data_IF_160787805547
#
_entry.id   IF_160787805547
#
_cell.length_a   1.000
_cell.length_b   1.000
_cell.length_c   1.000
_cell.angle_alpha   90.00
_cell.angle_beta   90.00
_cell.angle_gamma   90.00
#
_symmetry.space_group_name_H-M   'P 1'
#
loop_
_entity.id
_entity.type
_entity.pdbx_description
1 polymer ?
#
# COMPACT_ATOMS: atom_id res chain seq x y z
N UNK A 1 -19.10 11.61 11.98
CA UNK A 1 -17.88 11.76 12.24
C UNK A 1 -17.31 13.18 12.67
N UNK A 2 -16.54 12.77 13.78
CA UNK A 2 -15.79 14.08 14.89
C UNK A 2 -14.91 14.29 13.70
N UNK A 3 -15.12 15.70 13.48
CA UNK A 3 -13.93 16.46 12.48
C UNK A 3 -12.58 16.20 13.16
N UNK A 4 -12.17 15.69 12.45
CA UNK A 4 -10.37 15.56 12.88
C UNK A 4 -9.89 16.85 12.81
N UNK A 5 -8.83 17.07 13.68
CA UNK A 5 -8.13 18.15 13.94
C UNK A 5 -7.01 18.27 12.69
N UNK A 6 -6.78 19.39 11.63
CA UNK A 6 -6.30 19.10 10.94
C UNK A 6 -4.78 18.63 11.05
N UNK A 7 -3.72 18.98 12.16
CA UNK A 7 -2.67 18.38 12.49
C UNK A 7 -2.56 16.88 12.73
N UNK A 8 -3.36 16.52 13.29
CA UNK A 8 -4.09 15.04 13.82
C UNK A 8 -4.33 13.93 12.62
N UNK A 9 -5.07 14.98 11.54
CA UNK A 9 -5.16 14.29 10.24
C UNK A 9 -3.35 13.96 9.28
N UNK A 10 -3.08 15.54 9.16
CA UNK A 10 -1.44 15.49 8.58
C UNK A 10 -0.61 14.17 8.97
N UNK A 11 -0.32 14.16 10.54
CA UNK A 11 0.08 13.43 11.09
C UNK A 11 -0.45 11.81 11.33
N UNK A 12 -1.69 11.19 10.56
CA UNK A 12 -2.24 10.18 10.34
C UNK A 12 -1.51 9.98 8.64
N UNK A 13 -2.08 11.11 8.30
CA UNK A 13 -1.19 10.52 6.85
C UNK A 13 0.15 10.27 6.89
N UNK A 14 0.88 10.61 7.62
CA UNK A 14 2.31 10.44 7.89
C UNK A 14 2.50 9.05 8.12
N UNK A 15 2.15 8.73 9.42
CA UNK A 15 2.27 7.41 9.97
C UNK A 15 1.65 6.09 8.79
N UNK A 16 0.32 6.31 8.03
CA UNK A 16 0.43 5.66 6.71
C UNK A 16 1.01 5.19 5.93
N UNK A 17 1.68 6.91 5.40
CA UNK A 17 2.41 6.89 4.29
C UNK A 17 3.70 5.87 4.82
N UNK A 18 3.91 6.30 5.77
CA UNK A 18 5.25 5.32 6.23
C UNK A 18 5.35 3.67 6.32
N UNK A 19 4.12 3.70 6.60
CA UNK A 19 3.39 2.06 6.52
C UNK A 19 3.64 1.52 5.30
N UNK A 20 3.28 2.18 4.11
CA UNK A 20 3.21 2.07 2.82
C UNK A 20 4.92 2.01 2.41
N UNK A 21 5.29 2.98 2.56
CA UNK A 21 6.97 2.74 2.19
C UNK A 21 7.56 1.44 3.34
N UNK A 22 7.29 1.21 3.97
CA UNK A 22 8.05 -0.18 4.60
C UNK A 22 7.69 -1.61 4.08
N UNK A 23 6.62 -1.03 3.07
CA UNK A 23 6.43 -2.35 2.16
C UNK A 23 7.26 -3.05 1.38
N UNK A 24 7.48 -4.61 1.53
CA UNK A 24 7.95 -5.62 0.60
C UNK A 24 8.19 -4.90 -1.01
N UNK A 25 7.88 -4.39 -1.49
CA UNK A 25 7.62 -4.12 -2.87
C UNK A 25 8.10 -2.86 -3.01
N UNK A 26 8.07 -1.86 -1.84
CA UNK A 26 8.48 -0.60 -1.59
C UNK A 26 10.14 -0.54 -1.60
N UNK A 27 10.59 -1.74 -0.24
CA UNK A 27 11.98 -2.02 -0.45
C UNK A 27 12.61 -2.86 -1.26
N UNK A 28 12.17 -3.67 -1.64
CA UNK A 28 12.71 -4.25 -2.58
C UNK A 28 12.63 -4.38 -3.98
N UNK A 29 11.33 -4.20 -4.46
CA UNK A 29 11.19 -3.97 -5.70
C UNK A 29 10.58 -2.23 -6.34
N UNK A 30 10.90 -1.37 -5.46
CA UNK A 30 10.92 0.00 -6.28
C UNK A 30 11.26 0.25 -7.26
N UNK A 31 12.87 -0.18 -7.84
CA UNK A 31 12.75 0.42 -9.39
C UNK A 31 11.65 -0.38 -10.29
N UNK A 32 11.15 -1.46 -9.81
CA UNK A 32 9.59 -2.40 -10.71
C UNK A 32 8.75 -1.30 -10.37
N UNK A 33 8.07 -0.99 -9.38
CA UNK A 33 7.07 0.18 -8.94
C UNK A 33 7.75 1.72 -10.16
N UNK A 34 8.74 1.61 -10.00
CA UNK A 34 9.33 2.93 -10.57
C UNK A 34 8.48 3.12 -11.87
N UNK A 35 9.02 1.92 -12.72
CA UNK A 35 9.20 1.65 -14.26
C UNK A 35 7.33 1.26 -14.41
N UNK A 36 6.82 0.62 -13.64
CA UNK A 36 5.65 0.34 -13.59
C UNK A 36 4.18 1.99 -13.64
N UNK A 37 4.88 2.89 -12.62
CA UNK A 37 4.40 4.11 -12.23
C UNK A 37 4.85 4.71 -13.65
N UNK A 38 5.30 4.79 -14.30
CA UNK A 38 6.10 5.08 -15.57
C UNK A 38 5.77 5.22 -16.87
N UNK A 39 4.87 3.73 -16.65
CA UNK A 39 4.30 3.31 -18.50
C UNK A 39 5.54 2.77 -18.96
N UNK A 40 6.64 2.32 -18.51
CA UNK A 40 7.83 1.87 -19.29
C UNK A 40 7.42 0.46 -19.35
N UNK A 41 7.64 0.27 -20.97
CA UNK A 41 7.19 -1.32 -21.70
C UNK A 41 8.96 -1.75 -22.23
N UNK A 42 8.93 -2.82 -22.24
CA UNK A 42 10.23 -3.54 -22.88
C UNK A 42 10.22 -4.05 -24.21
N UNK A 43 9.90 -3.57 -25.15
CA UNK A 43 10.11 -4.36 -26.78
C UNK A 43 11.08 -4.74 -27.46
N UNK A 44 10.76 -6.11 -27.72
CA UNK A 44 11.74 -7.12 -28.33
C UNK A 44 11.54 -6.77 -29.67
N UNK A 45 12.46 -6.57 -30.61
CA UNK A 45 11.95 -6.59 -32.18
C UNK A 45 13.04 -7.74 -32.60
N UNK A 46 12.35 -9.21 -33.42
CA UNK A 46 13.14 -9.83 -34.00
C UNK A 46 12.97 -9.88 -35.08
N UNK A 47 14.01 -9.38 -36.18
CA UNK A 47 14.45 -9.43 -38.15
C UNK A 47 14.20 -10.54 -38.23
N UNK A 48 13.86 -11.59 -39.42
CA UNK A 48 14.19 -12.15 -39.87
C UNK A 48 15.26 -12.01 -40.83
N UNK A 49 16.32 -12.21 -41.26
CA UNK A 49 17.55 -11.80 -41.96
C UNK A 49 17.02 -12.14 -43.61
N UNK A 50 16.24 -13.10 -43.54
CA UNK A 50 15.93 -13.75 -44.80
C UNK A 50 14.60 -13.58 -45.59
N UNK A 51 13.76 -12.80 -44.53
CA UNK A 51 12.36 -12.77 -45.06
C UNK A 51 11.80 -10.95 -44.86
N UNK A 52 13.07 -10.37 -44.09
CA UNK A 52 12.63 -9.21 -43.63
C UNK A 52 11.75 -8.74 -43.00
N UNK A 53 11.23 -9.94 -42.33
CA UNK A 53 10.07 -10.13 -41.37
C UNK A 53 10.32 -9.41 -40.45
N UNK A 54 9.96 -8.85 -39.49
CA UNK A 54 10.18 -8.50 -38.08
C UNK A 54 8.84 -9.12 -36.79
N UNK A 55 8.85 -9.49 -36.30
CA UNK A 55 8.09 -9.87 -35.18
C UNK A 55 8.55 -8.87 -34.02
N UNK A 56 7.48 -8.18 -33.34
CA UNK A 56 7.41 -6.97 -32.21
C UNK A 56 6.71 -7.55 -31.32
N UNK A 57 7.38 -7.80 -29.80
CA UNK A 57 6.85 -8.32 -28.59
C UNK A 57 7.08 -7.21 -27.50
N UNK A 58 6.07 -7.29 -26.86
CA UNK A 58 6.09 -5.90 -25.54
C UNK A 58 6.37 -7.07 -24.52
N UNK A 59 7.03 -6.97 -23.87
CA UNK A 59 7.54 -7.38 -22.43
C UNK A 59 7.28 -6.16 -21.17
N UNK A 60 6.02 -7.02 -20.22
CA UNK A 60 6.05 -6.43 -19.35
C UNK A 60 5.95 -6.82 -18.41
N UNK A 61 7.01 -6.47 -16.89
CA UNK A 61 7.31 -7.12 -15.74
C UNK A 61 6.62 -6.68 -14.63
N UNK A 62 5.65 -7.92 -14.19
CA UNK A 62 5.12 -7.42 -12.62
C UNK A 62 4.96 -8.07 -11.78
N UNK A 63 4.96 -7.45 -10.39
CA UNK A 63 5.16 -7.70 -9.17
C UNK A 63 4.25 -8.73 -8.86
N UNK A 64 4.53 -9.89 -7.71
CA UNK A 64 3.64 -11.24 -7.43
C UNK A 64 2.21 -10.85 -6.91
N UNK A 65 1.72 -11.07 -7.37
CA UNK A 65 0.25 -10.89 -7.09
C UNK A 65 -0.38 -10.62 -5.64
N UNK A 66 0.20 -11.89 -5.04
CA UNK A 66 -0.10 -11.56 -3.60
C UNK A 66 0.43 -10.40 -2.65
N UNK A 67 1.39 -9.94 -2.60
CA UNK A 67 2.57 -9.10 -2.37
C UNK A 67 2.07 -7.69 -2.79
N UNK A 68 1.66 -7.31 -4.03
CA UNK A 68 0.63 -6.58 -4.77
C UNK A 68 -0.57 -6.22 -4.16
N UNK A 69 -1.66 -7.29 -3.86
CA UNK A 69 -2.71 -6.89 -3.30
C UNK A 69 -2.51 -5.94 -1.40
N UNK A 70 -1.53 -6.83 -1.25
CA UNK A 70 -1.33 -6.17 0.39
C UNK A 70 -0.73 -4.89 -0.18
N UNK A 71 -0.44 -4.18 -1.01
CA UNK A 71 0.29 -3.05 -1.50
C UNK A 71 -1.05 -2.45 -2.09
N UNK A 72 -1.55 -2.37 -2.63
CA UNK A 72 -2.84 -1.96 -3.22
C UNK A 72 -3.57 -1.73 -1.86
N UNK A 73 -3.80 -2.42 -1.20
CA UNK A 73 -4.64 -2.24 0.29
C UNK A 73 -4.27 -1.28 1.38
N UNK A 74 -3.00 -1.42 1.48
CA UNK A 74 -2.29 -0.11 1.59
C UNK A 74 -2.25 1.33 0.86
N UNK A 75 -3.26 1.21 0.42
CA UNK A 75 -3.12 3.03 -0.47
C UNK A 75 -5.01 3.12 -0.47
N UNK A 76 -5.46 2.08 -0.22
CA UNK A 76 -6.93 2.26 0.04
C UNK A 76 -7.30 3.47 1.11
N UNK A 77 -6.82 3.48 2.34
CA UNK A 77 -6.85 5.53 3.09
C UNK A 77 -6.90 6.40 2.46
N UNK A 78 -5.69 6.62 1.44
CA UNK A 78 -5.46 7.82 0.42
C UNK A 78 -7.01 7.99 -0.71
N UNK A 79 -7.35 6.95 -0.66
CA UNK A 79 -8.08 7.45 -2.72
C UNK A 79 -9.91 6.76 -2.19
N UNK A 80 -9.90 6.54 -1.04
CA UNK A 80 -11.13 6.62 -0.45
C UNK A 80 -11.88 7.48 0.40
N UNK A 81 -12.88 8.23 -0.22
CA UNK A 81 -13.56 9.59 0.06
C UNK A 81 -13.82 9.53 1.98
N UNK A 82 -14.48 8.25 1.85
CA UNK A 82 -14.78 8.23 3.34
C UNK A 82 -13.82 8.20 4.40
N UNK A 83 -12.64 8.36 4.10
CA UNK A 83 -11.22 7.35 5.14
C UNK A 83 -10.75 8.77 5.52
N UNK A 84 -10.45 9.18 6.97
CA UNK A 84 -9.68 10.39 7.61
C UNK A 84 -8.90 10.83 6.93
N UNK A 85 -7.90 10.00 6.35
CA UNK A 85 -6.65 10.43 5.11
C UNK A 85 -6.64 10.40 4.15
N UNK A 86 -8.13 9.93 3.16
CA UNK A 86 -8.27 10.68 1.92
C UNK A 86 -7.43 11.99 1.16
N UNK A 87 -6.64 11.87 0.12
CA UNK A 87 -5.90 12.86 -0.11
C UNK A 87 -6.19 14.30 -0.33
N UNK A 88 -7.27 14.33 -0.83
CA UNK A 88 -7.73 15.89 -0.78
C UNK A 88 -8.18 16.62 0.61
N UNK A 89 -8.25 15.98 1.78
CA UNK A 89 -8.72 15.81 3.19
C UNK A 89 -7.44 16.61 4.01
N UNK A 90 -6.50 15.61 3.50
CA UNK A 90 -5.25 15.60 4.17
C UNK A 90 -4.33 16.54 3.41
N UNK A 91 -4.60 16.92 2.01
CA UNK A 91 -3.85 18.51 1.80
C UNK A 91 -4.55 19.18 1.61
N UNK A 92 -5.80 19.36 2.12
CA UNK A 92 -6.79 20.67 2.69
C UNK A 92 -5.98 21.10 4.27
N UNK A 93 -5.89 19.75 5.46
CA UNK A 93 -5.53 20.21 6.41
C UNK A 93 -4.17 20.70 6.31
N UNK A 94 -3.48 20.01 5.40
CA UNK A 94 -1.83 20.23 4.70
C UNK A 94 -2.01 21.88 5.30
N UNK A 95 -2.57 22.56 4.19
CA UNK A 95 -2.49 23.93 3.31
C UNK A 95 -3.04 24.48 4.88
N UNK A 96 -4.45 24.73 5.76
CA UNK A 96 -4.25 25.09 6.90
C UNK A 96 -3.48 25.26 8.00
N UNK A 97 -2.37 24.39 7.84
CA UNK A 97 -1.18 24.43 8.85
C UNK A 97 -0.11 25.21 8.63
N UNK A 98 -0.06 25.54 7.46
CA UNK A 98 1.11 26.72 6.55
C UNK A 98 0.89 28.11 6.66
N UNK A 99 1.66 28.36 7.18
CA UNK A 99 1.55 29.82 6.89
C UNK A 99 1.30 31.07 5.37
N UNK A 100 1.03 31.92 5.48
CA UNK A 100 0.71 32.37 4.10
C UNK A 100 2.15 32.68 3.46
N UNK A 101 2.96 33.03 4.05
CA UNK A 101 4.59 33.06 3.52
C UNK A 101 4.78 32.28 3.02
N UNK A 102 4.38 31.05 3.71
CA UNK A 102 4.87 29.56 3.00
C UNK A 102 4.39 29.42 2.04
N UNK A 103 3.24 29.65 1.59
CA UNK A 103 2.12 29.11 0.73
C UNK A 103 2.46 30.34 -0.41
N UNK A 104 3.08 31.56 -0.47
CA UNK A 104 3.25 32.25 -1.44
C UNK A 104 4.69 31.92 -2.19
N UNK A 105 5.05 31.51 -0.86
CA UNK A 105 7.05 31.64 -1.70
C UNK A 105 7.48 30.24 -2.08
N UNK A 106 7.02 28.75 -1.51
CA UNK A 106 7.82 27.57 -1.21
C UNK A 106 6.70 26.58 -1.56
N UNK A 107 5.10 26.72 -1.97
CA UNK A 107 4.52 25.64 -1.87
C UNK A 107 3.31 25.96 -2.89
N UNK A 108 3.59 25.05 -4.09
CA UNK A 108 2.27 24.95 -5.02
C UNK A 108 0.99 23.83 -4.63
N UNK A 109 0.29 24.23 -3.67
CA UNK A 109 -0.74 23.40 -3.46
C UNK A 109 -1.80 22.88 -4.58
N UNK A 110 -1.93 23.59 -5.65
CA UNK A 110 -2.81 23.19 -6.39
C UNK A 110 -2.12 22.31 -7.51
N UNK A 111 -0.61 22.17 -8.01
CA UNK A 111 0.51 21.26 -8.64
C UNK A 111 -0.15 20.09 -8.03
N UNK A 112 0.14 20.03 -6.57
CA UNK A 112 0.05 18.97 -5.68
C UNK A 112 -1.31 18.03 -5.64
N UNK A 113 -2.70 19.24 -5.71
CA UNK A 113 -3.75 18.38 -5.77
C UNK A 113 -3.95 17.94 -7.20
N UNK A 114 -3.57 18.31 -8.34
CA UNK A 114 -3.82 18.56 -9.67
C UNK A 114 -3.29 16.78 -9.98
N UNK A 115 -1.70 16.36 -9.25
CA UNK A 115 -0.77 15.90 -9.46
C UNK A 115 -2.00 14.24 -8.68
N UNK A 116 -2.22 14.95 -7.67
CA UNK A 116 -3.50 13.84 -7.13
C UNK A 116 -4.74 13.49 -7.90
N UNK A 117 -4.96 14.12 -8.39
CA UNK A 117 -6.62 14.27 -9.13
C UNK A 117 -6.44 13.36 -10.43
N UNK A 118 -5.10 13.17 -11.21
CA UNK A 118 -4.54 13.00 -11.97
C UNK A 118 -4.69 11.23 -11.87
N UNK A 119 -3.81 10.76 -10.98
CA UNK A 119 -3.65 9.80 -10.78
C UNK A 119 -4.79 9.14 -9.88
N UNK A 120 -5.71 9.68 -9.01
CA UNK A 120 -6.98 8.80 -8.28
C UNK A 120 -8.07 9.07 -9.11
N UNK A 121 -8.35 9.73 -10.26
CA UNK A 121 -9.94 10.05 -10.75
C UNK A 121 -9.79 9.23 -11.78
N UNK A 122 -9.22 8.65 -12.69
CA UNK A 122 -9.19 8.44 -13.85
C UNK A 122 -9.87 7.51 -14.79
N UNK A 123 -11.20 7.58 -14.14
CA UNK A 123 -12.35 7.02 -14.56
C UNK A 123 -13.07 7.33 -16.05
N UNK A 124 -12.41 8.18 -16.72
CA UNK A 124 -12.52 8.60 -18.06
C UNK A 124 -11.64 9.13 -18.83
N UNK A 125 -10.44 8.96 -18.57
CA UNK A 125 -9.27 9.63 -19.10
C UNK A 125 -8.16 7.93 -18.88
N UNK A 126 -7.75 7.56 -19.91
CA UNK A 126 -6.72 7.08 -19.55
C UNK A 126 -5.38 7.55 -19.07
N UNK A 127 -4.55 6.60 -18.10
CA UNK A 127 -3.72 7.40 -17.93
C UNK A 127 -2.58 6.70 -18.33
N UNK A 128 -2.50 5.40 -18.60
CA UNK A 128 -1.07 4.99 -19.79
C UNK A 128 -1.84 4.74 -20.76
N UNK A 129 -3.07 3.71 -20.83
CA UNK A 129 -3.89 2.74 -22.52
C UNK A 129 -4.78 2.67 -22.08
N UNK A 130 -5.69 2.57 -23.05
CA UNK A 130 -6.98 2.33 -23.52
C UNK A 130 -6.88 1.13 -23.93
N UNK A 131 -7.97 -0.09 -23.83
CA UNK A 131 -8.32 -1.19 -24.52
C UNK A 131 -9.31 -1.02 -25.68
N UNK A 132 -9.35 -1.54 -27.16
CA UNK A 132 -10.47 -1.35 -27.30
C UNK A 132 -11.14 -2.75 -27.85
N UNK A 133 -12.18 -3.19 -28.02
CA UNK A 133 -12.69 -4.35 -28.09
C UNK A 133 -14.11 -4.12 -28.83
N UNK A 134 -14.51 -5.10 -29.36
CA UNK A 134 -16.11 -5.11 -30.39
C UNK A 134 -16.63 -4.69 -29.47
N UNK A 135 -17.03 -4.51 -28.11
CA UNK A 135 -18.27 -4.47 -27.06
C UNK A 135 -17.73 -2.61 -26.35
N UNK A 136 -16.53 -2.54 -26.83
CA UNK A 136 -16.40 -0.85 -26.40
C UNK A 136 -15.00 -0.32 -25.93
N UNK A 137 -15.06 0.63 -25.44
CA UNK A 137 -13.74 0.66 -24.85
C UNK A 137 -13.39 0.69 -23.16
N UNK A 138 -12.38 0.09 -22.86
CA UNK A 138 -12.01 0.50 -21.24
C UNK A 138 -10.33 0.90 -20.93
N UNK A 139 -10.49 1.97 -20.18
CA UNK A 139 -8.93 2.51 -19.91
C UNK A 139 -8.60 1.79 -18.31
N UNK A 140 -7.21 1.82 -18.63
CA UNK A 140 -6.54 1.54 -17.34
C UNK A 140 -6.82 1.60 -16.14
N UNK A 141 -7.38 2.68 -15.85
CA UNK A 141 -7.80 2.86 -14.51
C UNK A 141 -9.22 2.01 -13.99
N UNK A 142 -10.14 2.21 -15.52
CA UNK A 142 -11.36 1.08 -15.00
C UNK A 142 -11.19 -0.60 -14.98
N UNK A 143 -9.98 -1.06 -15.43
CA UNK A 143 -9.75 -2.17 -15.25
C UNK A 143 -8.64 -2.39 -14.10
N UNK A 144 -7.96 -1.48 -13.42
CA UNK A 144 -7.40 -1.35 -12.30
C UNK A 144 -8.82 -1.26 -10.95
N UNK A 145 -9.49 -0.69 -11.43
CA UNK A 145 -11.12 -1.03 -10.45
C UNK A 145 -11.74 -2.51 -10.83
N UNK A 146 -11.51 -2.65 -12.05
CA UNK A 146 -12.28 -4.55 -12.22
C UNK A 146 -11.39 -5.37 -11.02
N UNK A 147 -10.14 -5.39 -10.95
CA UNK A 147 -9.43 -6.42 -10.62
C UNK A 147 -9.40 -6.05 -9.25
N UNK A 148 -9.24 -4.35 -8.75
CA UNK A 148 -9.53 -4.29 -7.14
C UNK A 148 -10.81 -5.13 -6.76
N UNK A 149 -12.10 -4.82 -7.57
CA UNK A 149 -13.41 -5.19 -6.84
C UNK A 149 -14.12 -6.43 -7.03
N UNK A 150 -13.32 -6.91 -7.96
CA UNK A 150 -13.58 -8.40 -8.51
C UNK A 150 -12.83 -9.62 -8.35
N UNK A 151 -11.42 -9.49 -8.34
CA UNK A 151 -10.76 -10.27 -8.45
C UNK A 151 -10.14 -10.43 -7.13
N UNK A 152 -9.25 -9.28 -6.63
CA UNK A 152 -8.55 -8.94 -5.55
C UNK A 152 -9.38 -8.90 -3.81
N UNK A 153 -9.90 -7.69 -3.69
CA UNK A 153 -10.79 -7.46 -2.61
C UNK A 153 -11.93 -7.58 -2.20
N UNK A 154 -12.83 -7.25 -3.40
CA UNK A 154 -14.23 -7.71 -3.18
C UNK A 154 -14.48 -8.97 -4.19
N UNK A 155 -16.15 -9.49 -4.11
CA UNK A 155 -16.26 -10.35 -5.04
C UNK A 155 -17.53 -10.06 -5.91
N UNK A 156 -16.97 -8.45 -6.49
CA UNK A 156 -18.51 -8.22 -7.45
C UNK A 156 -18.31 -8.50 -8.91
N UNK A 157 -19.28 -9.30 -9.01
CA UNK A 157 -19.71 -9.24 -10.56
C UNK A 157 -19.58 -8.54 -11.14
N UNK A 158 -18.13 -8.91 -12.30
CA UNK A 158 -18.30 -8.00 -13.32
C UNK A 158 -18.76 -7.82 -14.48
N UNK A 159 -19.49 -6.33 -14.54
CA UNK A 159 -20.93 -6.43 -15.24
C UNK A 159 -20.34 -5.92 -16.55
N UNK A 160 -19.30 -5.35 -16.69
CA UNK A 160 -19.08 -5.18 -18.32
C UNK A 160 -19.19 -5.74 -19.41
N UNK A 161 -19.21 -5.75 -20.30
CA UNK A 161 -19.00 -6.91 -21.63
C UNK A 161 -17.51 -6.72 -21.91
N UNK A 162 -16.51 -5.67 -21.67
CA UNK A 162 -15.33 -5.43 -22.07
C UNK A 162 -14.80 -6.28 -20.90
N UNK A 163 -14.92 -5.83 -19.96
CA UNK A 163 -14.36 -5.77 -18.35
C UNK A 163 -14.63 -7.83 -18.44
N UNK A 164 -15.48 -8.43 -18.78
CA UNK A 164 -15.56 -9.99 -19.22
C UNK A 164 -14.43 -10.58 -20.35
N UNK A 165 -14.54 -10.05 -21.66
CA UNK A 165 -13.86 -10.38 -22.23
C UNK A 165 -12.12 -10.84 -21.68
N UNK A 166 -11.74 -9.91 -21.25
CA UNK A 166 -10.21 -9.30 -20.42
C UNK A 166 -9.98 -10.51 -19.65
N UNK A 167 -8.56 -10.79 -19.44
CA UNK A 167 -8.03 -11.74 -18.56
C UNK A 167 -8.02 -11.05 -17.55
N UNK A 168 -7.74 -12.04 -16.22
CA UNK A 168 -7.38 -11.65 -14.99
C UNK A 168 -5.62 -10.74 -15.10
N UNK A 169 -4.80 -11.85 -15.81
CA UNK A 169 -3.68 -10.62 -16.16
C UNK A 169 -3.65 -9.36 -16.83
N UNK A 170 -4.28 -8.98 -18.19
CA UNK A 170 -5.02 -8.21 -18.04
C UNK A 170 -5.37 -7.02 -17.29
N UNK A 171 -6.20 -7.17 -16.28
CA UNK A 171 -6.78 -6.40 -15.16
C UNK A 171 -5.72 -6.38 -14.14
N UNK A 172 -5.07 -7.74 -13.63
CA UNK A 172 -4.21 -7.08 -13.10
C UNK A 172 -2.99 -6.39 -13.63
N UNK A 173 -2.50 -6.38 -14.53
CA UNK A 173 -1.40 -5.43 -15.65
C UNK A 173 -1.74 -3.59 -15.38
N UNK A 174 -3.17 -3.65 -15.45
CA UNK A 174 -3.94 -2.30 -15.02
C UNK A 174 -3.84 -1.85 -13.86
N UNK A 175 -4.05 -2.69 -12.90
CA UNK A 175 -3.70 -2.47 -11.41
C UNK A 175 -2.33 -2.13 -10.85
N UNK A 176 -1.54 -2.94 -11.63
CA UNK A 176 0.02 -2.91 -11.39
C UNK A 176 0.28 -1.57 -11.92
N UNK A 177 0.25 -0.74 -13.15
CA UNK A 177 0.60 0.37 -13.09
C UNK A 177 0.28 1.69 -11.92
N UNK A 178 -2.14 1.81 -12.22
CA UNK A 178 -2.47 2.77 -11.48
C UNK A 178 -2.05 2.60 -9.85
N UNK A 179 -2.11 1.54 -9.40
CA UNK A 179 -1.38 1.58 -7.81
C UNK A 179 -0.05 1.80 -7.79
N UNK A 180 0.91 1.44 -8.94
CA UNK A 180 2.52 1.46 -8.58
C UNK A 180 2.35 3.87 -8.81
N UNK A 181 1.38 4.06 -9.77
CA UNK A 181 1.14 5.82 -9.53
C UNK A 181 0.28 5.99 -8.36
N UNK A 182 -0.48 5.52 -7.82
CA UNK A 182 -1.01 6.31 -6.49
C UNK A 182 0.00 5.78 -5.35
N UNK A 183 0.98 4.61 -5.64
CA UNK A 183 1.99 4.94 -4.21
C UNK A 183 2.96 5.88 -4.66
N UNK A 184 3.45 6.29 -5.52
CA UNK A 184 4.41 7.01 -5.93
C UNK A 184 3.83 8.94 -5.57
N UNK A 185 2.84 8.76 -5.57
CA UNK A 185 2.23 10.66 -5.18
C UNK A 185 2.08 10.00 -3.53
N UNK A 186 1.71 9.09 -3.37
CA UNK A 186 1.50 9.03 -1.48
C UNK A 186 3.31 9.01 -1.03
N UNK A 187 3.83 8.64 -1.81
CA UNK A 187 5.67 8.93 -1.52
C UNK A 187 6.15 9.94 -1.54
N UNK A 188 5.80 10.81 -2.67
CA UNK A 188 5.95 12.03 -2.92
C UNK A 188 5.48 13.09 -1.81
N UNK A 189 4.33 12.62 -1.77
CA UNK A 189 3.15 13.72 -0.43
C UNK A 189 4.23 13.17 0.51
N UNK A 190 4.32 12.63 1.27
CA UNK A 190 5.28 12.24 2.71
C UNK A 190 6.65 12.97 2.28
N UNK A 191 7.45 12.69 1.71
CA UNK A 191 8.52 13.53 1.66
C UNK A 191 8.54 14.86 1.44
N UNK A 192 7.29 15.35 0.63
CA UNK A 192 7.10 17.03 0.99
C UNK A 192 6.78 17.30 2.05
N UNK A 193 5.83 16.54 2.89
CA UNK A 193 5.39 17.09 4.49
C UNK A 193 6.94 16.90 5.00
N UNK A 194 7.56 15.60 4.95
CA UNK A 194 9.13 15.89 5.69
C UNK A 194 10.02 16.91 5.57
N UNK A 195 10.06 16.99 4.31
CA UNK A 195 10.72 18.53 4.03
C UNK A 195 10.12 19.77 4.74
N UNK A 196 9.04 19.93 4.71
CA UNK A 196 8.37 21.03 5.03
C UNK A 196 8.55 21.15 6.93
N UNK A 197 8.64 19.91 7.25
CA UNK A 197 9.14 19.78 9.12
C UNK A 197 10.42 19.66 9.01
N UNK A 198 11.51 19.71 8.61
CA UNK A 198 13.05 19.90 8.73
C UNK A 198 13.21 21.04 8.34
N UNK A 199 12.62 21.94 7.29
CA UNK A 199 12.80 23.46 7.31
C UNK A 199 11.95 24.34 7.93
N UNK A 200 11.34 23.64 9.18
CA UNK A 200 10.14 24.37 10.08
C UNK A 200 9.32 24.76 9.56
N UNK A 201 8.59 25.06 8.46
CA UNK A 201 7.39 25.46 7.86
C UNK A 201 6.00 24.97 8.05
N UNK A 202 6.73 23.78 8.81
CA UNK A 202 5.33 23.01 9.61
C UNK A 202 5.63 22.37 10.32
N UNK A 203 5.05 22.49 11.44
CA UNK A 203 5.08 21.54 13.01
C UNK A 203 4.03 20.26 13.42
N UNK A 204 4.69 18.90 13.17
CA UNK A 204 4.17 18.08 13.69
C UNK A 204 4.95 17.30 15.08
N UNK A 205 4.01 16.58 15.65
CA UNK A 205 4.90 15.65 16.68
C UNK A 205 5.47 14.94 16.09
N UNK A 206 7.40 15.16 16.66
CA UNK A 206 8.60 14.40 16.06
C UNK A 206 8.19 12.61 16.13
N UNK A 207 7.46 12.23 16.70
CA UNK A 207 7.21 10.60 17.42
C UNK A 207 6.16 10.36 15.81
N UNK A 208 5.88 10.97 14.94
CA UNK A 208 5.12 10.95 14.03
C UNK A 208 6.20 10.10 12.82
N UNK A 209 7.36 10.53 12.94
CA UNK A 209 8.84 10.28 11.64
C UNK A 209 9.31 8.60 12.68
N UNK A 210 8.71 8.70 13.72
CA UNK A 210 9.94 7.62 14.59
C UNK A 210 8.98 6.17 15.20
N UNK A 211 7.81 6.27 15.33
CA UNK A 211 7.18 5.65 16.14
C UNK A 211 6.78 3.98 14.88
N UNK A 212 6.63 2.95 15.39
CA UNK A 212 6.82 1.69 14.71
C UNK A 212 5.68 2.24 14.16
N UNK A 213 5.58 0.98 12.48
CA UNK A 213 4.40 1.49 11.09
C UNK A 213 4.29 0.29 11.25
N UNK A 214 5.20 -0.92 11.50
CA UNK A 214 5.24 -2.16 11.65
C UNK A 214 5.12 -3.33 12.48
N UNK A 215 4.60 -4.52 13.13
CA UNK A 215 4.60 -4.81 13.81
C UNK A 215 5.57 -6.10 13.86
N UNK A 216 6.26 -6.36 15.49
CA UNK A 216 7.04 -7.33 15.76
C UNK A 216 6.71 -8.68 15.25
N UNK A 217 7.57 -9.27 14.45
CA UNK A 217 7.02 -10.61 14.35
C UNK A 217 7.56 -11.83 14.95
N UNK A 218 7.95 -11.28 16.65
CA UNK A 218 8.19 -12.50 17.46
C UNK A 218 7.76 -11.54 18.91
N UNK A 219 7.06 -11.84 19.61
CA UNK A 219 7.15 -11.29 20.90
C UNK A 219 7.47 -12.11 21.78
N UNK A 220 8.75 -11.57 22.75
CA UNK A 220 8.83 -12.23 24.11
C UNK A 220 8.04 -11.60 24.93
N UNK A 221 7.66 -12.28 25.52
CA UNK A 221 6.43 -11.64 26.60
C UNK A 221 6.74 -12.56 27.93
N UNK A 222 7.17 -12.37 29.56
CA UNK A 222 7.44 -12.84 30.78
C UNK A 222 5.97 -13.86 30.76
N UNK A 223 5.89 -14.75 31.26
CA UNK A 223 4.22 -16.06 31.26
C UNK A 223 4.43 -16.97 32.87
N UNK A 224 3.88 -16.49 33.54
CA UNK A 224 3.59 -17.72 34.97
C UNK A 224 2.78 -18.95 34.25
N UNK A 225 3.27 -19.86 33.97
CA UNK A 225 2.57 -20.83 33.61
C UNK A 225 2.50 -21.80 34.79
N UNK A 226 1.14 -22.24 34.90
CA UNK A 226 0.55 -23.25 36.00
C UNK A 226 0.55 -24.61 35.03
N UNK A 227 0.94 -25.48 35.32
CA UNK A 227 0.91 -27.07 34.91
C UNK A 227 0.15 -27.54 35.88
N UNK A 228 -0.85 -28.86 35.43
CA UNK A 228 -1.43 -29.85 36.41
C UNK A 228 -1.26 -31.10 35.33
N UNK A 229 -1.60 -32.87 36.26
CA UNK A 229 -1.34 -33.60 35.41
C UNK A 229 -2.91 -33.60 34.41
N UNK A 230 -2.46 -34.28 33.76
CA UNK A 230 -3.18 -34.52 32.76
C UNK A 230 -4.80 -35.34 33.08
N UNK A 231 -6.03 -34.86 33.06
CA UNK A 231 -7.10 -35.69 33.06
C UNK A 231 -7.48 -34.72 34.65
N UNK A 232 -6.70 -33.87 35.17
CA UNK A 232 -7.11 -33.08 36.50
C UNK A 232 -8.18 -31.84 35.69
N UNK A 233 -9.35 -31.55 36.77
CA UNK A 233 -10.07 -30.49 35.88
C UNK A 233 -9.45 -29.36 36.07
N UNK A 234 -10.44 -28.07 35.30
CA UNK A 234 -9.71 -27.04 34.80
C UNK A 234 -10.16 -26.76 36.59
N UNK A 235 -8.76 -25.26 36.67
CA UNK A 235 -9.17 -24.65 38.35
C UNK A 235 -10.50 -23.82 37.99
N UNK A 236 -11.33 -24.06 39.20
CA UNK A 236 -12.24 -23.24 39.02
C UNK A 236 -11.97 -21.70 40.00
N UNK A 237 -11.11 -21.91 39.99
CA UNK A 237 -10.15 -20.83 41.12
C UNK A 237 -8.84 -20.66 40.92
N UNK A 238 -8.44 -19.06 40.97
CA UNK A 238 -7.00 -18.58 39.99
C UNK A 238 -6.68 -17.85 40.95
N UNK A 239 -7.07 -17.58 42.54
CA UNK A 239 -6.67 -16.61 43.61
C UNK A 239 -5.43 -17.75 44.00
N UNK A 240 -5.59 -18.57 44.47
CA UNK A 240 -4.87 -19.78 44.79
C UNK A 240 -3.96 -20.42 44.05
N UNK A 241 -3.20 -20.07 43.01
CA UNK A 241 -2.41 -21.19 42.17
C UNK A 241 -0.84 -21.00 42.80
N UNK A 242 -1.04 -22.01 43.99
CA UNK A 242 0.69 -22.36 44.23
C UNK A 242 1.94 -22.40 43.37
N UNK A 243 2.87 -21.44 43.75
CA UNK A 243 4.31 -21.81 43.16
C UNK A 243 4.57 -22.82 43.82
N UNK A 244 4.35 -23.88 43.75
CA UNK A 244 5.09 -25.51 43.86
C UNK A 244 4.66 -26.41 43.26
N UNK A 245 5.92 -27.09 41.93
CA UNK A 245 7.08 -27.41 42.78
C UNK A 245 8.47 -27.29 41.53
N UNK A 246 9.54 -26.28 41.83
CA UNK A 246 10.21 -26.47 40.96
C UNK A 246 11.62 -27.51 41.61
N UNK A 247 11.20 -28.36 42.55
CA UNK A 247 11.97 -29.45 42.77
C UNK A 247 11.59 -30.87 42.25
N UNK A 248 11.17 -30.88 40.81
CA UNK A 248 10.69 -32.28 40.63
C UNK A 248 11.50 -32.19 39.14
N UNK A 249 12.71 -32.37 39.25
CA UNK A 249 13.64 -33.14 37.70
C UNK A 249 13.90 -31.69 36.97
N UNK A 250 14.98 -31.82 37.00
CA UNK A 250 15.94 -31.05 36.18
C UNK A 250 16.20 -32.38 35.50
N UNK A 251 15.82 -32.84 34.07
CA UNK A 251 16.35 -33.37 32.71
C UNK A 251 16.72 -32.36 32.15
N UNK A 252 18.01 -32.45 32.12
CA UNK A 252 19.10 -31.92 30.83
C UNK A 252 18.47 -32.59 29.65
N UNK A 253 18.50 -31.63 28.56
CA UNK A 253 18.11 -32.46 27.26
C UNK A 253 19.79 -32.76 26.68
N UNK A 254 19.87 -33.97 26.91
CA UNK A 254 21.25 -34.11 26.16
C UNK A 254 20.96 -34.47 24.75
N UNK A 255 22.08 -33.47 24.24
CA UNK A 255 21.37 -32.83 22.67
C UNK A 255 21.63 -33.76 21.56
N UNK A 256 20.98 -33.66 21.05
CA UNK A 256 20.94 -33.99 18.88
C UNK A 256 20.80 -33.20 18.60
N UNK A 257 21.77 -32.69 17.53
CA UNK A 257 21.59 -31.38 16.69
C UNK A 257 20.93 -32.73 15.28
N UNK A 258 20.02 -32.42 14.37
CA UNK A 258 20.28 -32.63 12.96
C UNK A 258 20.85 -31.35 11.97
#
# INVERSE_FOLDING_TARGET
MSQLDPKERVERFVLRARRLMEHSLVREQSALLTDLAKGTVRMQVTVNPKTVEGEQRIQIELPPEEAFESFAARMRPFTMSKEPVYWENALDALESLLSKETLTEFVDMESLREHWKSVVTGRKIAQAYFVVTDEGEMTDFQLAELWLNSDALHTQLIQSAVGKELSLSQRYQAAAGVYSRIGAVANHTYHFISYLVHAGLLQLDPEVFTAAVMAETSIDMPAEVYSSAVGAGLPTDLSNLDPMDASSQRHRPTGTSP
#
